data_IF_275152334545
#
_entry.id   IF_275152334545
#
_cell.length_a   1.000
_cell.length_b   1.000
_cell.length_c   1.000
_cell.angle_alpha   90.00
_cell.angle_beta   90.00
_cell.angle_gamma   90.00
#
_symmetry.space_group_name_H-M   'P 1'
#
loop_
_entity.id
_entity.type
_entity.pdbx_description
1 polymer ?
#
# COMPACT_ATOMS: atom_id res chain seq x y z
N UNK A 1 -5.13 6.54 -6.04
CA UNK A 1 -5.93 6.00 -5.77
C UNK A 1 -7.00 6.77 -4.66
N UNK A 2 -8.16 5.83 -4.00
CA UNK A 2 -9.81 6.82 -4.10
C UNK A 2 -8.58 7.41 -1.90
N UNK A 3 -9.57 8.81 -2.31
CA UNK A 3 -9.52 9.35 -0.79
C UNK A 3 -9.69 8.30 0.43
N UNK A 4 -8.75 8.17 1.14
CA UNK A 4 -9.28 7.33 2.06
C UNK A 4 -8.78 8.22 3.25
N UNK A 5 -9.69 8.01 4.39
CA UNK A 5 -9.84 8.38 5.99
C UNK A 5 -8.41 7.58 7.02
N UNK A 6 -7.91 8.45 7.36
CA UNK A 6 -6.35 7.67 8.05
C UNK A 6 -6.48 8.63 9.18
N UNK A 7 -6.33 7.80 10.57
CA UNK A 7 -5.89 8.07 11.52
C UNK A 7 -4.56 7.64 12.03
N UNK A 8 -3.68 8.68 12.10
CA UNK A 8 -2.47 8.17 12.79
C UNK A 8 -2.10 9.06 14.47
N UNK A 9 -1.79 8.38 14.94
CA UNK A 9 -1.01 8.57 16.26
C UNK A 9 0.64 8.26 16.83
N UNK A 10 0.79 9.34 17.43
CA UNK A 10 2.20 9.57 17.59
C UNK A 10 2.27 10.43 18.86
N UNK A 11 3.13 10.75 19.75
CA UNK A 11 3.30 11.54 20.57
C UNK A 11 4.30 12.57 20.38
N UNK A 12 4.65 12.71 19.61
CA UNK A 12 5.56 13.68 18.90
C UNK A 12 5.01 14.15 17.46
N UNK A 13 5.01 15.76 17.89
CA UNK A 13 3.94 16.71 16.70
C UNK A 13 4.45 16.51 15.42
N UNK A 14 6.55 16.41 15.56
CA UNK A 14 6.80 16.61 14.80
C UNK A 14 6.26 15.39 13.54
N UNK A 15 6.24 14.22 14.19
CA UNK A 15 5.68 13.17 13.23
C UNK A 15 4.15 12.94 12.44
N UNK A 16 3.17 13.60 13.86
CA UNK A 16 2.07 13.98 13.40
C UNK A 16 1.55 14.85 12.12
N UNK A 17 2.77 15.41 12.43
CA UNK A 17 2.91 17.20 11.09
C UNK A 17 3.23 16.20 9.54
N UNK A 18 4.61 15.26 10.21
CA UNK A 18 4.82 14.63 8.89
C UNK A 18 3.99 13.83 8.20
N UNK A 19 3.17 12.78 8.81
CA UNK A 19 1.96 12.11 8.11
C UNK A 19 1.32 12.82 7.65
N UNK A 20 0.41 13.98 8.44
CA UNK A 20 -0.53 14.70 7.85
C UNK A 20 -0.29 15.29 6.84
N UNK A 21 1.04 15.97 6.45
CA UNK A 21 1.15 16.43 5.25
C UNK A 21 1.76 15.61 4.06
N UNK A 22 2.61 14.57 4.19
CA UNK A 22 2.87 13.52 3.37
C UNK A 22 1.23 12.71 2.78
N UNK A 23 0.95 12.49 3.42
CA UNK A 23 -0.94 11.83 3.08
C UNK A 23 -1.90 12.18 3.16
N UNK A 24 -2.29 13.55 3.37
CA UNK A 24 -3.20 15.09 2.63
C UNK A 24 -2.77 15.06 1.24
N UNK A 25 -1.46 14.90 1.01
CA UNK A 25 -0.68 15.56 -0.54
C UNK A 25 -0.95 14.44 -1.18
N UNK A 26 -1.45 13.16 -0.72
CA UNK A 26 -1.48 11.67 -1.60
C UNK A 26 -3.18 11.74 -1.65
N UNK A 27 -3.65 12.66 -0.95
CA UNK A 27 -5.38 13.38 -1.02
C UNK A 27 -6.39 12.27 -0.09
N UNK A 28 -5.11 11.45 1.12
CA UNK A 28 -6.21 10.96 2.24
C UNK A 28 -6.68 12.06 2.98
N UNK A 29 -7.82 11.92 3.56
CA UNK A 29 -8.54 13.01 4.79
C UNK A 29 -7.50 12.55 5.92
N UNK A 30 -6.41 13.00 6.66
CA UNK A 30 -5.27 12.35 7.82
C UNK A 30 -6.73 13.10 9.48
N UNK A 31 -6.73 12.24 10.07
CA UNK A 31 -6.31 12.80 11.50
C UNK A 31 -5.55 12.53 12.46
N UNK A 32 -4.62 13.66 12.94
CA UNK A 32 -3.93 13.27 13.65
C UNK A 32 -4.24 13.61 15.47
N UNK A 33 -3.59 12.00 16.36
CA UNK A 33 -3.89 12.37 17.77
C UNK A 33 -2.65 12.07 18.52
N UNK A 34 -2.18 12.67 19.65
CA UNK A 34 -0.66 12.65 20.53
C UNK A 34 -0.70 11.29 21.25
N UNK A 35 -2.04 10.61 21.66
CA UNK A 35 -2.35 9.74 22.91
C UNK A 35 -3.60 8.15 22.34
N UNK A 36 -3.51 7.46 23.21
CA UNK A 36 -4.14 5.98 23.24
C UNK A 36 -5.43 6.38 23.01
N UNK A 37 -5.32 7.30 24.62
CA UNK A 37 -7.07 7.78 24.87
C UNK A 37 -7.63 8.68 24.06
N UNK A 38 -7.12 9.25 23.35
CA UNK A 38 -7.44 9.86 22.19
C UNK A 38 -7.99 9.73 21.22
N UNK A 39 -7.20 8.45 20.35
CA UNK A 39 -7.64 7.33 19.48
C UNK A 39 -8.48 6.61 20.07
N UNK A 40 -8.75 6.13 20.86
CA UNK A 40 -10.00 5.32 21.36
C UNK A 40 -10.90 6.13 21.46
N UNK A 41 -11.33 6.86 21.99
CA UNK A 41 -12.74 8.25 21.81
C UNK A 41 -12.54 8.49 20.16
N UNK A 42 -11.87 9.11 18.87
CA UNK A 42 -12.33 8.56 17.70
C UNK A 42 -12.55 7.57 16.94
N UNK A 43 -11.73 6.40 17.33
CA UNK A 43 -12.49 5.07 17.17
C UNK A 43 -13.82 5.02 17.75
N UNK A 44 -14.18 5.55 18.43
CA UNK A 44 -15.72 4.72 18.80
C UNK A 44 -16.80 6.16 18.42
N UNK A 45 -15.99 7.20 17.66
CA UNK A 45 -16.92 8.46 17.35
C UNK A 45 -16.73 7.90 15.77
N UNK A 46 -16.46 7.88 15.28
CA UNK A 46 -15.84 7.56 13.88
C UNK A 46 -15.35 6.21 12.82
N UNK A 47 -15.53 6.01 12.11
CA UNK A 47 -14.76 4.70 11.35
C UNK A 47 -13.49 5.47 10.45
N UNK A 48 -12.71 4.49 10.48
CA UNK A 48 -11.62 4.57 9.85
C UNK A 48 -10.93 3.71 8.92
N UNK A 49 -10.33 4.08 7.29
CA UNK A 49 -9.96 2.87 6.29
C UNK A 49 -8.96 2.19 6.69
N UNK A 50 -7.48 3.18 7.63
CA UNK A 50 -6.25 2.70 8.04
C UNK A 50 -6.09 3.84 9.15
N UNK A 51 -5.20 2.84 10.21
CA UNK A 51 -4.60 3.44 11.57
C UNK A 51 -3.22 3.40 11.45
N UNK A 52 -2.65 4.36 11.26
CA UNK A 52 -1.04 4.45 11.96
C UNK A 52 -1.06 4.64 13.09
N UNK A 53 -0.16 3.90 13.93
CA UNK A 53 -0.33 3.26 15.08
C UNK A 53 1.38 3.43 15.73
N UNK A 54 1.73 4.06 16.87
CA UNK A 54 2.58 4.15 17.45
C UNK A 54 2.90 3.33 18.77
N UNK A 55 3.42 2.25 18.96
CA UNK A 55 3.76 1.28 20.66
C UNK A 55 3.71 1.97 21.62
N UNK A 56 4.78 3.18 21.18
CA UNK A 56 5.70 4.01 22.61
C UNK A 56 4.61 5.13 22.93
N UNK A 57 3.11 4.75 22.97
CA UNK A 57 2.25 6.10 23.51
C UNK A 57 2.10 6.33 24.71
N UNK A 58 2.40 7.32 25.42
CA UNK A 58 2.23 7.97 26.93
C UNK A 58 0.60 7.58 26.88
N UNK A 59 0.42 6.70 28.39
CA UNK A 59 -0.92 6.37 29.26
C UNK A 59 -1.28 5.04 28.21
N UNK A 60 -2.30 4.95 27.50
CA UNK A 60 -3.01 3.80 26.81
C UNK A 60 -1.80 3.08 25.76
N UNK A 61 -1.14 2.31 26.03
CA UNK A 61 0.10 1.69 25.04
C UNK A 61 -0.86 1.78 23.53
N UNK A 62 0.12 1.61 22.38
CA UNK A 62 -0.16 1.19 20.94
C UNK A 62 -0.91 -0.25 21.31
N UNK A 63 -0.64 -1.23 22.13
CA UNK A 63 -0.88 -2.89 21.33
C UNK A 63 -2.27 -3.12 22.56
N UNK A 64 -2.76 -2.48 23.09
CA UNK A 64 -3.69 -1.88 24.02
C UNK A 64 -5.30 -1.19 22.86
N UNK A 65 -4.87 -0.30 21.96
CA UNK A 65 -5.05 0.24 20.72
C UNK A 65 -5.35 -0.86 19.76
N UNK A 66 -4.56 -1.62 19.52
CA UNK A 66 -4.83 -2.35 18.43
C UNK A 66 -5.40 -3.85 18.77
N UNK A 67 -4.99 -3.84 19.70
CA UNK A 67 -6.52 -5.06 20.15
C UNK A 67 -7.96 -4.53 20.68
N UNK A 68 -8.11 -2.98 20.75
CA UNK A 68 -9.62 -2.76 20.58
C UNK A 68 -10.03 -2.59 19.09
N UNK A 69 -9.09 -1.74 18.20
CA UNK A 69 -9.30 -1.78 16.91
C UNK A 69 -9.71 -3.17 16.24
N UNK A 70 -9.07 -4.29 16.41
CA UNK A 70 -9.22 -6.02 16.27
C UNK A 70 -10.83 -6.35 16.43
N UNK A 71 -11.18 -6.04 17.88
CA UNK A 71 -12.66 -6.05 18.25
C UNK A 71 -13.35 -5.27 18.37
N UNK A 72 -13.08 -4.18 17.86
CA UNK A 72 -14.16 -3.13 17.05
C UNK A 72 -14.96 -2.54 15.50
N UNK A 73 -13.22 -2.71 15.13
CA UNK A 73 -13.30 -2.37 13.55
C UNK A 73 -12.21 -3.30 13.19
N UNK A 74 -12.72 -4.28 13.07
CA UNK A 74 -11.54 -5.37 12.35
C UNK A 74 -11.36 -5.27 10.59
N UNK A 75 -12.21 -4.53 9.80
CA UNK A 75 -11.78 -4.45 8.80
C UNK A 75 -10.98 -3.16 8.34
N UNK A 76 -10.19 -2.29 9.48
CA UNK A 76 -9.62 -0.92 9.79
C UNK A 76 -8.12 -1.59 9.52
N UNK A 77 -7.53 -1.43 8.28
CA UNK A 77 -6.35 -1.88 8.40
C UNK A 77 -4.73 -1.04 9.43
N UNK A 78 -4.47 -1.44 9.95
CA UNK A 78 -3.58 -1.18 11.21
C UNK A 78 -1.48 -1.37 10.77
N UNK A 79 -1.12 0.08 10.55
CA UNK A 79 0.32 -0.32 9.91
C UNK A 79 0.95 0.26 11.11
N UNK A 80 2.31 -0.57 11.61
CA UNK A 80 2.66 0.12 13.20
C UNK A 80 4.01 1.12 12.92
N UNK A 81 4.01 2.33 13.34
CA UNK A 81 5.32 2.88 13.19
C UNK A 81 5.81 3.18 15.02
N UNK A 82 7.23 2.27 14.54
CA UNK A 82 7.78 3.01 16.49
C UNK A 82 9.39 3.03 16.31
N UNK A 83 10.22 3.82 17.53
CA UNK A 83 11.19 4.17 17.38
C UNK A 83 12.02 2.83 18.15
N UNK A 84 11.03 2.11 19.14
CA UNK A 84 11.90 1.08 19.79
C UNK A 84 10.62 0.21 19.71
N UNK A 85 10.85 -0.78 18.94
CA UNK A 85 10.26 -2.39 19.43
C UNK A 85 10.87 -3.41 19.17
N UNK A 86 11.30 -4.03 20.34
CA UNK A 86 11.94 -5.50 19.68
C UNK A 86 11.04 -6.46 18.87
N UNK A 87 11.82 -7.43 18.10
CA UNK A 87 11.23 -8.35 17.10
C UNK A 87 10.75 -8.87 17.78
N UNK A 88 10.04 -9.78 19.04
CA UNK A 88 8.97 -9.76 19.83
C UNK A 88 7.56 -8.98 20.05
N UNK A 89 7.74 -7.99 19.81
CA UNK A 89 6.72 -7.05 19.75
C UNK A 89 6.22 -6.52 18.63
N UNK A 90 6.67 -6.63 17.54
CA UNK A 90 6.57 -6.63 16.52
C UNK A 90 5.44 -7.85 15.79
N UNK A 91 6.09 -9.43 15.85
CA UNK A 91 5.83 -10.45 15.64
C UNK A 91 4.26 -10.40 16.03
N UNK A 92 4.37 -10.19 17.43
CA UNK A 92 3.00 -10.15 18.60
C UNK A 92 1.82 -9.60 17.45
N UNK A 93 2.53 -7.98 17.18
CA UNK A 93 1.09 -7.13 16.44
C UNK A 93 1.21 -7.82 15.32
N UNK A 94 1.99 -8.45 14.39
CA UNK A 94 1.41 -8.75 13.21
C UNK A 94 0.39 -10.01 13.34
N UNK A 95 0.63 -11.08 14.53
CA UNK A 95 -0.44 -11.75 15.10
C UNK A 95 -1.79 -11.17 15.10
N UNK A 96 -1.56 -10.05 15.78
CA UNK A 96 -2.78 -9.50 16.42
C UNK A 96 -3.95 -8.77 15.32
N UNK A 97 -3.31 -8.97 13.93
CA UNK A 97 -3.52 -8.53 13.11
C UNK A 97 -3.37 -7.08 12.29
N UNK A 98 -2.05 -6.28 13.07
CA UNK A 98 -1.03 -5.44 12.10
C UNK A 98 -1.56 -5.87 10.81
N UNK A 99 -1.32 -5.05 9.82
CA UNK A 99 -1.22 -5.14 8.05
C UNK A 99 0.37 -5.17 8.43
N UNK A 100 1.12 -4.02 8.64
CA UNK A 100 2.59 -4.00 8.83
C UNK A 100 3.10 -3.77 9.79
N UNK A 101 4.43 -3.51 9.86
CA UNK A 101 5.12 -2.47 11.16
C UNK A 101 6.60 -1.77 10.54
N UNK A 102 6.79 -0.91 11.05
CA UNK A 102 7.89 0.18 10.46
C UNK A 102 8.71 0.34 11.11
N UNK A 103 9.43 0.95 11.25
CA UNK A 103 10.48 1.61 11.84
C UNK A 103 10.90 2.78 12.15
N UNK A 104 10.49 3.93 13.11
CA UNK A 104 11.03 4.62 12.94
C UNK A 104 12.70 5.17 12.94
N UNK A 105 13.18 5.91 12.28
CA UNK A 105 12.68 6.86 10.98
C UNK A 105 12.39 6.02 9.96
N UNK A 106 11.28 6.29 9.24
CA UNK A 106 10.65 5.28 8.33
C UNK A 106 10.70 6.28 7.25
N UNK A 107 11.07 5.64 5.87
CA UNK A 107 11.28 6.42 4.76
C UNK A 107 9.81 6.46 3.75
N UNK A 108 9.72 7.98 3.22
CA UNK A 108 8.57 8.21 2.73
C UNK A 108 7.47 7.12 1.96
N UNK A 109 8.83 6.31 1.08
CA UNK A 109 8.47 5.93 0.26
C UNK A 109 7.63 3.96 0.92
N UNK A 110 8.11 3.81 1.93
CA UNK A 110 7.95 3.01 2.60
C UNK A 110 6.79 2.97 3.13
N UNK A 111 6.39 4.18 4.13
CA UNK A 111 5.39 4.48 4.10
C UNK A 111 4.12 4.07 3.37
N UNK A 112 4.26 5.00 2.46
CA UNK A 112 3.76 4.66 1.19
C UNK A 112 2.87 3.34 0.50
N UNK A 113 3.98 2.67 0.43
CA UNK A 113 3.77 0.94 0.29
C UNK A 113 3.10 0.42 1.19
N UNK A 114 3.25 0.56 2.24
CA UNK A 114 2.43 -0.43 3.22
C UNK A 114 1.20 0.03 3.42
N UNK A 115 1.19 1.69 3.36
CA UNK A 115 -0.66 2.08 3.41
C UNK A 115 -1.46 1.71 2.38
N UNK A 116 -0.59 1.45 1.04
CA UNK A 116 -0.86 1.46 -0.23
C UNK A 116 -1.45 -0.35 -0.14
N UNK A 117 -0.65 -1.00 0.17
CA UNK A 117 -1.19 -2.45 0.31
C UNK A 117 -1.59 -3.02 1.64
N UNK A 118 -2.14 -2.41 2.07
CA UNK A 118 -2.94 -1.83 3.73
C UNK A 118 -4.67 -1.63 2.77
N UNK A 119 -4.48 -0.35 2.20
CA UNK A 119 -5.71 -0.22 1.63
C UNK A 119 -6.36 -0.69 0.38
N UNK A 120 -5.52 -1.20 -0.19
CA UNK A 120 -5.62 -2.32 -1.36
C UNK A 120 -6.58 -3.71 -0.81
N UNK A 121 -6.25 -4.05 0.18
CA UNK A 121 -6.21 -5.59 0.92
C UNK A 121 -8.05 -5.29 1.36
N UNK A 122 -7.72 -3.98 1.57
CA UNK A 122 -9.05 -3.75 2.71
C UNK A 122 -10.04 -4.05 2.00
N UNK A 123 -9.95 -3.25 0.84
CA UNK A 123 -10.91 -2.66 -0.88
C UNK A 123 -11.64 -4.51 -1.59
N UNK A 124 -10.10 -5.37 -1.70
CA UNK A 124 -10.42 -6.26 -2.02
C UNK A 124 -11.55 -7.01 -1.02
N UNK A 125 -11.09 -7.06 0.20
CA UNK A 125 -11.91 -8.05 1.39
C UNK A 125 -13.74 -7.38 1.62
N UNK A 126 -13.71 -6.09 1.22
CA UNK A 126 -14.58 -5.37 1.42
C UNK A 126 -15.55 -5.24 0.05
N UNK A 127 -14.99 -5.91 -1.12
CA UNK A 127 -15.61 -5.90 -2.32
C UNK A 127 -16.34 -8.01 -2.54
N UNK A 128 -15.52 -8.59 -1.84
CA UNK A 128 -15.70 -9.87 -1.84
C UNK A 128 -17.19 -10.34 -1.05
N UNK A 129 -16.69 -9.76 0.10
CA UNK A 129 -18.23 -9.41 1.38
C UNK A 129 -19.24 -9.01 0.25
N UNK A 130 -19.28 -7.68 -0.34
CA UNK A 130 -20.46 -7.12 -0.76
C UNK A 130 -21.44 -8.35 -2.10
N UNK A 131 -20.00 -8.67 -2.78
CA UNK A 131 -20.44 -9.74 -4.07
C UNK A 131 -21.08 -11.19 -2.77
N UNK A 132 -20.61 -11.28 -1.58
CA UNK A 132 -21.10 -12.67 -1.25
C UNK A 132 -22.08 -11.92 -0.56
N UNK A 133 -22.46 -11.39 0.19
CA UNK A 133 -23.68 -10.40 0.40
C UNK A 133 -25.00 -10.64 -0.45
N UNK A 134 -24.55 -9.85 -2.06
CA UNK A 134 -25.59 -10.13 -3.17
C UNK A 134 -26.08 -11.11 -3.55
N UNK A 135 -25.36 -11.96 -3.81
CA UNK A 135 -25.44 -14.11 -3.88
C UNK A 135 -26.45 -13.93 -2.92
N UNK A 136 -25.79 -14.07 -1.57
CA UNK A 136 -26.95 -14.66 -0.57
C UNK A 136 -28.30 -14.11 -0.61
N UNK A 137 -28.87 -12.36 -1.07
CA UNK A 137 -29.91 -12.09 -1.03
C UNK A 137 -30.25 -12.59 -2.03
N UNK A 138 -29.50 -12.99 -3.17
CA UNK A 138 -30.60 -13.37 -4.62
C UNK A 138 -31.17 -14.78 -4.56
N UNK A 139 -30.29 -15.18 -3.68
CA UNK A 139 -30.85 -17.15 -2.87
C UNK A 139 -31.66 -16.92 -2.67
N UNK A 140 -31.67 -15.73 -1.54
CA UNK A 140 -32.94 -16.03 -0.27
C UNK A 140 -34.19 -15.70 -1.02
N UNK A 141 -34.22 -14.53 -2.09
CA UNK A 141 -35.41 -14.03 -2.44
C UNK A 141 -35.41 -15.29 -3.66
N UNK A 142 -35.16 -15.79 -4.00
CA UNK A 142 -35.09 -17.01 -5.48
C UNK A 142 -35.70 -18.35 -5.23
N UNK A 143 -35.34 -18.88 -3.84
CA UNK A 143 -36.01 -19.80 -2.99
C UNK A 143 -37.37 -19.04 -2.31
N UNK A 144 -37.36 -17.99 -1.87
CA UNK A 144 -38.49 -17.58 -1.42
C UNK A 144 -39.61 -17.78 -2.42
N UNK A 145 -39.38 -17.40 -3.92
CA UNK A 145 -40.50 -16.99 -5.21
C UNK A 145 -40.70 -18.87 -5.18
N UNK A 146 -39.52 -19.55 -5.27
CA UNK A 146 -39.88 -21.17 -5.56
C UNK A 146 -41.12 -21.83 -5.08
N UNK A 147 -40.73 -21.52 -3.60
CA UNK A 147 -41.30 -21.82 -2.75
C UNK A 147 -42.64 -21.36 -2.58
N UNK A 148 -43.11 -20.11 -2.83
CA UNK A 148 -44.39 -19.33 -3.34
C UNK A 148 -44.87 -20.02 -4.50
N UNK A 149 -44.34 -20.73 -5.51
CA UNK A 149 -44.76 -21.02 -6.52
C UNK A 149 -45.49 -22.44 -6.24
N UNK A 150 -44.76 -23.32 -5.82
CA UNK A 150 -44.76 -24.62 -5.30
C UNK A 150 -45.93 -24.85 -4.28
N UNK A 151 -46.56 -23.77 -3.50
CA UNK A 151 -47.66 -23.88 -3.00
C UNK A 151 -48.84 -23.46 -3.94
N UNK A 152 -48.93 -22.82 -4.97
CA UNK A 152 -50.32 -22.72 -5.91
C UNK A 152 -49.78 -24.07 -6.61
N UNK A 153 -50.89 -25.09 -6.93
CA UNK A 153 -51.51 -25.87 -7.82
C UNK A 153 -51.82 -25.44 -9.09
N UNK A 154 -51.64 -26.04 -10.24
CA UNK A 154 -51.02 -25.68 -11.39
C UNK A 154 -52.26 -24.66 -11.96
N UNK A 155 -50.85 -23.71 -12.92
CA UNK A 155 -51.78 -23.48 -14.21
C UNK A 155 -50.02 -23.13 -14.80
N UNK A 156 -49.76 -23.40 -15.68
CA UNK A 156 -48.46 -23.17 -16.64
C UNK A 156 -48.31 -21.54 -16.80
N UNK A 157 -47.10 -21.09 -16.46
CA UNK A 157 -46.73 -20.02 -17.35
C UNK A 157 -45.28 -20.59 -18.00
N UNK A 158 -45.00 -19.68 -19.30
CA UNK A 158 -43.83 -20.21 -20.02
C UNK A 158 -42.62 -19.79 -19.22
N UNK A 159 -41.67 -20.63 -18.98
CA UNK A 159 -40.01 -19.96 -18.19
C UNK A 159 -39.70 -18.97 -19.14
N UNK A 160 -39.21 -17.93 -18.37
CA UNK A 160 -38.46 -17.04 -18.91
C UNK A 160 -37.02 -17.88 -19.37
N UNK A 161 -36.59 -17.23 -20.43
CA UNK A 161 -35.55 -17.59 -21.12
C UNK A 161 -34.33 -17.03 -20.06
N UNK A 162 -33.32 -17.93 -19.33
CA UNK A 162 -32.40 -18.19 -18.66
C UNK A 162 -31.38 -17.91 -19.42
N UNK A 163 -30.64 -16.55 -18.99
CA UNK A 163 -29.58 -15.60 -19.64
C UNK A 163 -28.55 -16.83 -19.52
N UNK A 164 -27.80 -17.58 -21.08
CA UNK A 164 -26.83 -18.68 -21.15
C UNK A 164 -25.65 -18.47 -20.22
N UNK A 165 -25.21 -19.64 -19.14
CA UNK A 165 -23.76 -19.32 -18.42
C UNK A 165 -22.55 -19.21 -19.16
N UNK A 166 -22.39 -19.24 -20.40
CA UNK A 166 -21.37 -19.47 -21.28
C UNK A 166 -20.44 -17.62 -21.75
N UNK A 167 -21.15 -16.65 -20.84
CA UNK A 167 -20.39 -15.15 -20.88
C UNK A 167 -20.18 -14.54 -19.92
N UNK A 168 -20.59 -15.50 -19.08
CA UNK A 168 -19.87 -15.03 -17.35
C UNK A 168 -18.42 -15.97 -17.15
N UNK A 169 -17.90 -16.89 -17.34
CA UNK A 169 -17.16 -17.28 -17.11
C UNK A 169 -15.47 -17.14 -17.72
N UNK A 170 -15.64 -16.71 -18.58
CA UNK A 170 -14.65 -15.72 -19.13
C UNK A 170 -13.80 -14.87 -17.99
N UNK A 171 -14.91 -13.93 -17.25
CA UNK A 171 -14.31 -13.61 -16.15
C UNK A 171 -13.41 -14.05 -15.06
N UNK A 172 -13.38 -15.30 -14.35
CA UNK A 172 -13.27 -15.75 -13.52
C UNK A 172 -11.38 -16.78 -13.77
N UNK A 173 -11.32 -15.97 -14.97
CA UNK A 173 -9.53 -16.72 -15.05
C UNK A 173 -8.85 -15.06 -15.20
N UNK A 174 -9.22 -13.56 -15.34
CA UNK A 174 -8.57 -12.73 -15.81
C UNK A 174 -7.64 -13.27 -14.65
N UNK A 175 -6.07 -12.50 -14.50
CA UNK A 175 -5.23 -12.54 -13.69
C UNK A 175 -5.42 -10.91 -12.59
N UNK A 176 -5.66 -11.09 -11.72
CA UNK A 176 -6.10 -10.05 -10.72
C UNK A 176 -5.23 -9.40 -11.09
N UNK A 177 -5.08 -8.21 -12.06
CA UNK A 177 -4.12 -6.86 -12.28
C UNK A 177 -4.06 -6.53 -10.83
N UNK A 178 -3.27 -7.12 -9.94
CA UNK A 178 -2.94 -5.94 -8.49
C UNK A 178 -2.00 -4.76 -9.40
N UNK A 179 -2.82 -3.56 -9.32
CA UNK A 179 -3.13 -2.74 -9.43
C UNK A 179 -1.79 -1.60 -8.26
N UNK A 180 -0.88 -1.97 -8.80
CA UNK A 180 0.28 -1.39 -8.02
C UNK A 180 1.07 -2.24 -6.91
N UNK A 181 1.05 -3.60 -7.03
CA UNK A 181 2.28 -4.44 -6.54
C UNK A 181 3.10 -4.13 -7.60
N UNK A 182 3.02 -4.16 -9.11
CA UNK A 182 3.89 -3.94 -10.13
C UNK A 182 4.02 -2.48 -10.81
N UNK A 183 5.07 -1.90 -10.52
CA UNK A 183 5.39 -0.42 -11.52
C UNK A 183 5.94 -1.00 -12.47
N UNK A 184 5.19 -0.82 -13.79
CA UNK A 184 6.11 -0.60 -15.23
C UNK A 184 6.22 0.47 -15.86
N UNK A 185 7.60 0.61 -15.98
CA UNK A 185 8.27 1.98 -17.05
C UNK A 185 9.44 1.84 -17.84
N UNK A 186 9.06 2.19 -19.09
CA UNK A 186 10.54 2.14 -19.97
C UNK A 186 10.96 0.41 -19.67
N UNK A 187 10.34 -0.43 -19.98
CA UNK A 187 10.64 -1.78 -19.77
C UNK A 187 11.24 -2.38 -18.76
N UNK A 188 11.27 -1.37 -17.54
CA UNK A 188 11.23 -2.21 -15.97
C UNK A 188 10.23 -2.26 -15.18
N UNK A 189 10.16 -3.54 -14.54
CA UNK A 189 8.70 -3.55 -13.19
C UNK A 189 9.33 -4.02 -12.41
N UNK A 190 8.91 -2.94 -11.66
CA UNK A 190 9.29 -3.34 -10.05
C UNK A 190 8.34 -4.19 -9.22
N UNK A 191 8.77 -5.36 -8.91
CA UNK A 191 7.67 -5.98 -7.82
C UNK A 191 7.82 -5.30 -6.39
N UNK A 192 6.84 -4.40 -5.50
CA UNK A 192 7.40 -4.07 -4.32
C UNK A 192 7.09 -4.93 -3.10
N UNK A 193 6.51 -6.25 -3.17
CA UNK A 193 6.46 -7.05 -3.00
C UNK A 193 7.39 -8.23 -2.34
N UNK A 194 7.95 -8.38 -3.46
CA UNK A 194 9.35 -9.36 -3.55
C UNK A 194 10.99 -8.16 -3.26
N UNK A 195 10.77 -6.77 -3.60
CA UNK A 195 11.77 -5.91 -3.87
C UNK A 195 12.67 -6.35 -4.52
N UNK A 196 11.82 -6.71 -5.69
CA UNK A 196 12.84 -6.95 -7.13
C UNK A 196 12.90 -6.12 -8.28
N UNK A 197 13.26 -5.62 -9.00
CA UNK A 197 13.41 -4.88 -10.38
C UNK A 197 13.81 -5.74 -11.72
N UNK A 198 13.31 -6.37 -12.33
CA UNK A 198 13.37 -6.95 -13.65
C UNK A 198 13.40 -5.79 -14.60
N UNK A 199 14.05 -6.02 -15.97
CA UNK A 199 14.34 -5.11 -16.63
C UNK A 199 14.21 -6.51 -18.30
N UNK A 200 12.83 -6.13 -18.73
CA UNK A 200 12.06 -7.25 -19.74
C UNK A 200 11.96 -8.42 -19.72
N UNK A 201 11.92 -8.70 -18.32
CA UNK A 201 11.89 -9.63 -17.39
C UNK A 201 12.85 -10.56 -16.98
N UNK A 202 14.53 -10.07 -17.07
CA UNK A 202 15.56 -10.43 -16.74
C UNK A 202 16.01 -9.68 -15.09
N UNK A 203 16.01 -10.69 -13.97
CA UNK A 203 15.77 -9.94 -12.67
C UNK A 203 17.45 -9.11 -12.36
N UNK A 204 16.94 -8.28 -12.39
CA UNK A 204 18.46 -7.36 -11.77
C UNK A 204 18.92 -7.33 -10.38
N UNK A 205 19.84 -7.86 -9.91
CA UNK A 205 21.03 -8.69 -8.69
C UNK A 205 20.99 -6.61 -7.85
N UNK A 206 20.17 -6.21 -7.33
CA UNK A 206 20.46 -4.62 -7.13
C UNK A 206 20.81 -5.39 -5.40
N UNK A 207 21.29 -4.05 -4.65
CA UNK A 207 21.45 -4.25 -2.76
C UNK A 207 20.33 -3.34 -2.53
N UNK A 208 20.12 -3.39 -1.35
CA UNK A 208 18.67 -2.55 -0.60
C UNK A 208 18.72 -1.00 -1.49
N UNK A 209 20.18 -0.28 -1.44
CA UNK A 209 19.84 1.06 -1.62
C UNK A 209 20.09 1.31 -3.12
N UNK A 210 20.42 0.38 -4.23
CA UNK A 210 20.20 0.43 -5.16
C UNK A 210 18.67 0.17 -5.77
N UNK A 211 18.46 -0.64 -4.74
CA UNK A 211 16.38 -1.21 -5.51
C UNK A 211 15.88 0.07 -4.92
N UNK A 212 16.26 0.75 -3.83
CA UNK A 212 15.38 2.00 -3.13
C UNK A 212 15.55 2.85 -3.97
N UNK A 213 16.31 3.64 -4.62
CA UNK A 213 17.17 4.53 -5.34
C UNK A 213 16.52 4.57 -6.99
N UNK A 214 16.22 3.11 -7.58
CA UNK A 214 16.10 2.75 -8.85
C UNK A 214 14.27 2.45 -8.88
N UNK A 215 13.88 2.05 -7.94
CA UNK A 215 12.06 2.35 -7.89
C UNK A 215 11.73 3.85 -7.35
N UNK A 216 12.63 4.17 -6.47
CA UNK A 216 12.42 5.96 -6.46
C UNK A 216 12.14 6.90 -7.58
N UNK A 217 13.08 6.34 -8.41
CA UNK A 217 13.24 6.94 -9.72
C UNK A 217 12.38 6.62 -11.31
N UNK A 218 11.99 5.22 -10.98
CA UNK A 218 10.49 4.96 -11.58
C UNK A 218 9.40 5.24 -11.10
N UNK A 219 9.24 5.19 -10.07
CA UNK A 219 7.80 5.98 -9.22
C UNK A 219 7.54 7.72 -9.83
N UNK A 220 8.86 8.21 -9.54
CA UNK A 220 8.90 9.73 -10.21
C UNK A 220 8.69 9.93 -11.60
N UNK A 221 8.82 8.63 -12.18
CA UNK A 221 9.37 9.44 -13.90
C UNK A 221 8.00 9.36 -14.40
N UNK A 222 8.01 10.92 -15.01
CA UNK A 222 8.97 11.73 -16.10
C UNK A 222 9.54 12.32 -14.81
N UNK A 223 9.30 12.61 -14.00
CA UNK A 223 9.95 14.34 -12.93
C UNK A 223 11.06 13.66 -12.90
N UNK A 224 12.10 14.96 -13.31
CA UNK A 224 13.60 14.99 -12.94
C UNK A 224 14.17 14.85 -11.18
N UNK A 225 14.52 13.90 -10.89
CA UNK A 225 14.66 14.13 -8.99
C UNK A 225 15.98 14.32 -9.11
N UNK A 226 16.28 15.58 -8.05
CA UNK A 226 17.33 15.83 -7.80
C UNK A 226 18.35 15.31 -6.73
N UNK A 227 19.86 15.22 -6.62
CA UNK A 227 20.49 14.27 -6.12
C UNK A 227 20.31 14.38 -4.82
N UNK A 228 20.13 15.68 -3.92
CA UNK A 228 19.62 15.46 -2.49
C UNK A 228 18.46 15.01 -1.78
N UNK A 229 17.41 14.86 -3.56
CA UNK A 229 15.90 14.00 -2.81
C UNK A 229 16.22 13.07 -2.94
N UNK A 230 16.93 12.35 -3.93
CA UNK A 230 17.48 10.97 -4.13
C UNK A 230 18.07 10.02 -2.71
N UNK A 231 19.07 11.53 -2.17
CA UNK A 231 20.06 10.67 -1.42
C UNK A 231 18.71 11.24 0.42
N UNK A 232 17.87 12.03 0.40
CA UNK A 232 16.95 12.17 1.25
C UNK A 232 16.05 10.75 1.58
N UNK A 233 15.65 10.48 -0.13
CA UNK A 233 15.03 9.63 0.08
C UNK A 233 15.39 7.94 0.32
N UNK A 234 16.35 7.74 -0.14
CA UNK A 234 17.12 6.57 -0.06
C UNK A 234 17.97 6.23 1.43
N UNK A 235 18.57 7.69 1.48
CA UNK A 235 19.57 7.50 2.88
C UNK A 235 19.10 7.76 4.10
N UNK A 236 18.05 8.86 4.44
CA UNK A 236 17.28 9.00 5.37
C UNK A 236 18.13 10.80 6.06
N UNK A 237 18.79 10.84 5.51
CA UNK A 237 19.62 12.03 6.01
C UNK A 237 20.12 13.34 5.39
N UNK A 238 19.35 14.33 5.31
CA UNK A 238 20.04 15.98 4.61
C UNK A 238 21.35 15.41 4.33
N UNK A 239 21.99 15.50 3.43
CA UNK A 239 23.37 15.93 3.11
C UNK A 239 23.69 16.95 2.62
N UNK A 240 25.16 17.58 2.34
CA UNK A 240 25.18 18.99 1.54
C UNK A 240 25.20 18.62 -0.02
N UNK A 241 24.77 19.60 -0.98
CA UNK A 241 24.64 19.63 -2.18
C UNK A 241 25.40 18.69 -2.82
N UNK A 242 26.92 18.71 -2.57
CA UNK A 242 28.04 18.02 -3.05
C UNK A 242 28.26 17.00 -2.90
N UNK A 243 27.89 15.81 -1.51
CA UNK A 243 28.07 14.62 -1.07
C UNK A 243 26.70 13.89 -1.36
N UNK A 244 25.94 14.66 -1.50
CA UNK A 244 24.12 13.86 -2.39
C UNK A 244 24.97 13.58 -3.70
N UNK A 245 25.88 14.68 -4.69
CA UNK A 245 26.27 14.28 -5.95
C UNK A 245 26.80 13.39 -6.07
N UNK A 246 28.08 13.19 -4.69
CA UNK A 246 29.16 11.93 -5.25
C UNK A 246 28.82 10.67 -5.14
N UNK A 247 27.56 10.45 -3.76
CA UNK A 247 26.89 9.75 -3.19
C UNK A 247 26.13 9.11 -4.77
N UNK A 248 24.99 9.84 -4.73
CA UNK A 248 24.83 9.30 -6.27
C UNK A 248 25.15 9.00 -7.47
N UNK A 249 25.70 9.80 -7.80
CA UNK A 249 26.90 9.01 -8.85
C UNK A 249 27.16 7.88 -8.88
N UNK A 250 27.79 7.35 -7.94
CA UNK A 250 28.49 6.29 -7.59
C UNK A 250 27.22 5.17 -7.80
N UNK A 251 26.03 5.13 -6.93
CA UNK A 251 24.50 4.29 -7.32
C UNK A 251 24.70 4.30 -8.72
N UNK A 252 23.94 5.29 -9.41
CA UNK A 252 23.58 5.50 -10.76
C UNK A 252 24.77 4.51 -11.66
N UNK A 253 26.65 4.97 -11.51
CA UNK A 253 27.09 4.40 -12.02
C UNK A 253 26.93 2.77 -12.21
N UNK A 254 26.90 1.81 -10.78
CA UNK A 254 26.74 0.57 -10.60
C UNK A 254 25.38 0.43 -11.34
N UNK A 255 23.89 1.25 -11.11
CA UNK A 255 23.03 0.66 -11.51
C UNK A 255 22.86 0.51 -12.93
N UNK A 256 23.62 1.76 -14.20
CA UNK A 256 23.81 1.49 -15.37
C UNK A 256 25.12 0.32 -16.02
N UNK A 257 25.69 -0.02 -15.19
CA UNK A 257 26.31 -1.49 -15.53
C UNK A 257 25.45 -2.37 -14.89
N UNK A 258 24.81 -3.13 -13.80
CA UNK A 258 24.31 -3.83 -13.90
C UNK A 258 22.95 -4.35 -14.95
N UNK A 259 22.04 -3.03 -15.05
CA UNK A 259 21.25 -3.32 -16.42
C UNK A 259 22.03 -2.99 -17.79
N UNK A 260 22.97 -2.69 -18.26
CA UNK A 260 23.67 -3.25 -19.42
C UNK A 260 24.52 -4.88 -19.72
N UNK A 261 24.58 -5.44 -17.97
CA UNK A 261 24.88 -6.49 -18.26
C UNK A 261 23.83 -7.53 -17.97
N UNK A 262 22.81 -7.16 -18.93
CA UNK A 262 21.25 -7.58 -19.47
C UNK A 262 20.85 -7.79 -20.29
N UNK A 263 22.21 -7.47 -21.09
CA UNK A 263 22.37 -7.28 -22.53
C UNK A 263 22.27 -6.21 -23.40
N UNK A 264 21.35 -5.43 -22.80
CA UNK A 264 20.83 -4.24 -23.39
C UNK A 264 21.59 -2.78 -23.03
N UNK A 265 21.72 -2.45 -24.24
CA UNK A 265 22.25 -0.53 -24.59
C UNK A 265 20.77 0.29 -24.40
N UNK A 266 20.22 0.58 -23.47
CA UNK A 266 18.70 1.01 -23.46
C UNK A 266 19.57 2.48 -22.31
N UNK A 267 19.92 3.64 -22.60
CA UNK A 267 20.40 4.47 -21.55
C UNK A 267 19.03 4.88 -20.59
N UNK A 268 18.25 3.77 -19.78
CA UNK A 268 17.09 4.14 -19.44
C UNK A 268 16.84 5.08 -18.54
N UNK A 269 18.49 5.59 -17.16
CA UNK A 269 18.23 6.81 -16.47
C UNK A 269 19.18 7.75 -16.75
N UNK A 270 18.60 8.46 -17.16
CA UNK A 270 18.69 9.76 -17.83
C UNK A 270 19.37 10.83 -17.37
N UNK A 271 20.52 11.48 -17.85
CA UNK A 271 21.19 12.62 -16.22
C UNK A 271 20.57 13.90 -17.52
N UNK A 272 19.86 14.81 -16.16
CA UNK A 272 19.92 15.90 -16.66
C UNK A 272 20.34 17.06 -16.31
N UNK A 273 21.77 17.57 -16.34
CA UNK A 273 22.58 18.50 -16.84
C UNK A 273 22.22 19.85 -15.62
N UNK A 274 22.64 19.65 -14.33
CA UNK A 274 22.37 20.39 -13.74
C UNK A 274 20.99 20.33 -12.48
N UNK A 275 20.43 19.38 -12.99
CA UNK A 275 19.22 18.96 -11.85
C UNK A 275 19.02 17.91 -11.40
N UNK A 276 19.25 16.50 -11.78
CA UNK A 276 19.41 15.62 -11.51
C UNK A 276 19.35 14.60 -12.44
N UNK A 277 18.42 13.08 -11.94
CA UNK A 277 18.69 12.45 -12.82
C UNK A 277 16.61 11.65 -12.85
N UNK A 278 16.57 11.09 -13.91
CA UNK A 278 14.80 9.76 -14.58
C UNK A 278 15.28 9.08 -15.24
N UNK A 279 14.26 8.32 -15.30
CA UNK A 279 13.55 7.32 -16.25
C UNK A 279 13.17 7.44 -17.43
N UNK A 280 13.36 7.18 -18.78
CA UNK A 280 13.08 7.49 -19.92
C UNK A 280 12.77 6.20 -20.41
#
# INVERSE_FOLDING_TARGET
MLPAKILAMDDELGIRLFLEETLSRDGHHVVTVDSGEAALERIRRETFDLVLLDLNLPGIGGMEVLEVLRQQAPDTVVVILTAHATLETAVEALRQGAHDYLFKPCKTLQLRESIRKGLLKRQHESQKRDVLHQLEQYLTVGLATVQATLKETPGEPTPPSLPTPAQSLSAILDPVEDEGRFLQRSGLIVDFSRHVITVDGHLLELSPTEFDLLAYLISEAPRVVSPQELVREVQGYTSEVWEARDIVRQHIYNLRQKIKETGRQVEMIRTVRGVGYTIE
#
